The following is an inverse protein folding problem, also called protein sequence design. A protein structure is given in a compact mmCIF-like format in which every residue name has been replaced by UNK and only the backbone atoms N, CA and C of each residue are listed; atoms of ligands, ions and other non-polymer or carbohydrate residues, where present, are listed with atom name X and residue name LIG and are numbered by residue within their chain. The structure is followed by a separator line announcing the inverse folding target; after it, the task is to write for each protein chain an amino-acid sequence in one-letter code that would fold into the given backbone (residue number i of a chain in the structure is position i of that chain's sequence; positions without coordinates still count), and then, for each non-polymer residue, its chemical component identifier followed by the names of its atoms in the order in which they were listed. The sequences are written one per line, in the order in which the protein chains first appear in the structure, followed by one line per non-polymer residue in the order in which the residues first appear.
data_IF_252865984327
#
_entry.id   IF_252865984327
#
_cell.length_a   1.000
_cell.length_b   1.000
_cell.length_c   1.000
_cell.angle_alpha   90.00
_cell.angle_beta   90.00
_cell.angle_gamma   90.00
#
_symmetry.space_group_name_H-M   'P 1'
#
loop_
_entity.id
_entity.type
_entity.pdbx_description
1 polymer ?
#
# COMPACT_ATOMS: atom_id res chain seq x y z
N UNK A 1 3.94 -4.37 17.66
CA UNK A 1 2.86 -3.38 17.74
C UNK A 1 3.66 -2.28 18.26
N UNK A 2 2.83 -1.09 18.02
CA UNK A 2 3.44 0.08 19.12
C UNK A 2 3.71 0.25 19.95
N UNK A 3 4.82 0.24 20.52
CA UNK A 3 5.60 0.12 21.91
C UNK A 3 6.36 1.56 21.82
N UNK A 4 6.82 1.66 22.61
CA UNK A 4 7.49 2.95 23.24
C UNK A 4 9.38 2.64 22.61
N UNK A 5 9.21 1.39 23.15
CA UNK A 5 11.08 1.14 21.90
C UNK A 5 10.98 0.81 20.65
N UNK A 6 9.41 0.19 20.32
CA UNK A 6 9.61 0.07 18.95
C UNK A 6 9.18 1.35 17.75
N UNK A 7 8.87 2.44 18.21
CA UNK A 7 8.83 3.73 18.21
C UNK A 7 9.72 4.49 17.85
N UNK A 8 10.60 4.08 18.97
CA UNK A 8 12.02 4.84 18.70
C UNK A 8 12.92 3.96 18.17
N UNK A 9 12.96 2.70 17.80
CA UNK A 9 13.39 1.70 17.00
C UNK A 9 13.21 2.30 15.41
N UNK A 10 12.45 2.20 15.09
CA UNK A 10 11.75 2.93 13.69
C UNK A 10 11.67 4.63 13.35
N UNK A 11 11.83 4.99 14.58
CA UNK A 11 11.94 6.25 14.14
C UNK A 11 13.95 6.65 14.30
N UNK A 12 14.47 5.57 14.72
CA UNK A 12 15.86 6.15 14.89
C UNK A 12 16.49 5.42 13.97
N UNK A 13 16.01 4.55 13.05
CA UNK A 13 16.43 3.76 12.04
C UNK A 13 16.54 4.89 10.18
N UNK A 14 15.00 5.48 10.53
CA UNK A 14 15.03 6.28 9.33
C UNK A 14 15.32 7.38 9.37
N UNK A 15 15.79 8.47 10.87
CA UNK A 15 16.71 9.31 11.15
C UNK A 15 18.16 8.84 10.51
N UNK A 16 18.50 7.93 10.62
CA UNK A 16 19.68 7.52 10.24
C UNK A 16 20.23 7.32 8.45
N UNK A 17 19.51 6.66 7.99
CA UNK A 17 18.74 6.15 6.68
C UNK A 17 19.02 7.66 6.41
N UNK A 18 17.72 8.08 6.13
CA UNK A 18 18.07 9.43 5.55
C UNK A 18 18.94 9.77 4.53
N UNK A 19 17.84 10.15 2.75
CA UNK A 19 18.91 10.04 1.94
C UNK A 19 17.43 10.79 1.30
N UNK A 20 18.39 12.18 0.96
CA UNK A 20 17.33 12.93 -0.09
C UNK A 20 16.90 12.21 -1.76
N UNK A 21 17.85 11.01 -1.94
CA UNK A 21 17.80 10.17 -3.44
C UNK A 21 16.71 9.42 -3.39
N UNK A 22 16.32 8.86 -2.11
CA UNK A 22 14.76 8.03 -2.06
C UNK A 22 13.90 8.07 -1.27
N UNK A 23 13.03 7.47 -1.48
CA UNK A 23 11.67 7.82 -0.89
C UNK A 23 11.74 6.27 -0.09
N UNK A 24 10.78 6.49 0.99
CA UNK A 24 11.03 4.97 1.91
C UNK A 24 9.80 4.79 2.09
N UNK A 25 9.33 3.45 2.02
CA UNK A 25 8.10 2.81 1.97
C UNK A 25 8.20 2.09 3.34
N UNK A 26 6.83 2.47 4.38
CA UNK A 26 7.04 1.12 5.46
C UNK A 26 5.46 0.82 5.71
N UNK A 27 5.16 -0.43 5.35
CA UNK A 27 3.99 -1.53 5.85
C UNK A 27 3.97 -2.02 6.89
N UNK A 28 3.41 -1.48 8.00
CA UNK A 28 3.06 -2.23 9.72
C UNK A 28 1.84 -3.08 9.04
N UNK A 29 2.34 -3.91 10.27
CA UNK A 29 1.90 -5.23 10.36
C UNK A 29 1.01 -5.32 11.71
N UNK A 30 -0.28 -5.40 12.19
CA UNK A 30 -0.70 -5.83 13.14
C UNK A 30 -2.00 -4.74 13.87
N UNK A 31 -2.71 -5.36 14.13
CA UNK A 31 -3.81 -4.12 14.67
C UNK A 31 -3.94 -3.32 15.40
N UNK A 32 -2.64 -3.32 16.29
CA UNK A 32 -2.78 -2.32 17.48
C UNK A 32 -1.64 -1.08 16.46
N UNK A 33 -1.33 -1.21 15.51
CA UNK A 33 -0.53 -0.04 14.21
C UNK A 33 -1.82 1.08 13.93
N UNK A 34 -2.96 1.61 14.94
CA UNK A 34 -4.08 2.59 14.29
C UNK A 34 -3.66 3.55 13.41
N UNK A 35 -4.63 3.66 12.24
CA UNK A 35 -4.11 4.89 11.60
C UNK A 35 -3.44 6.24 11.86
N UNK A 36 -3.70 6.68 12.62
CA UNK A 36 -3.33 7.78 13.83
C UNK A 36 -1.69 7.53 13.95
N UNK A 37 -1.33 6.69 14.42
CA UNK A 37 -0.33 5.80 15.04
C UNK A 37 0.89 5.68 13.80
N UNK A 38 0.43 5.38 12.56
CA UNK A 38 1.22 4.99 11.49
C UNK A 38 1.30 6.68 10.78
N UNK A 39 0.74 7.00 10.85
CA UNK A 39 0.48 8.69 9.70
C UNK A 39 1.40 9.36 10.88
N UNK A 40 1.57 9.39 12.48
CA UNK A 40 2.46 10.06 12.78
C UNK A 40 4.02 9.34 12.94
N UNK A 41 3.82 8.38 12.40
CA UNK A 41 5.15 7.89 12.22
C UNK A 41 5.67 8.08 10.79
N UNK A 42 5.13 7.98 9.63
CA UNK A 42 4.95 8.74 8.39
C UNK A 42 5.43 9.78 8.67
N UNK A 43 4.77 10.70 9.06
CA UNK A 43 4.89 12.15 8.89
C UNK A 43 6.37 12.65 9.76
N UNK A 44 6.53 11.79 10.69
CA UNK A 44 7.92 11.94 11.75
C UNK A 44 9.40 11.78 10.67
N UNK A 45 9.01 10.55 9.53
CA UNK A 45 10.31 10.04 9.41
C UNK A 45 10.38 10.37 7.90
N UNK A 46 9.64 11.30 7.01
CA UNK A 46 9.27 10.93 5.81
C UNK A 46 8.94 9.98 4.91
N UNK A 47 8.52 9.02 5.63
CA UNK A 47 7.60 7.94 4.95
C UNK A 47 6.72 8.31 4.36
N UNK A 48 6.22 6.92 3.24
CA UNK A 48 5.13 6.53 2.47
C UNK A 48 4.47 5.37 3.38
N UNK A 49 3.55 5.30 3.05
CA UNK A 49 2.40 4.18 3.96
C UNK A 49 2.40 3.51 2.89
N UNK A 50 3.33 1.71 3.11
CA UNK A 50 2.69 1.03 2.04
C UNK A 50 1.55 -0.26 2.71
N UNK A 51 0.56 -0.16 1.94
CA UNK A 51 -0.88 -0.64 2.72
C UNK A 51 -1.52 -1.62 1.55
N UNK A 52 -2.19 -2.58 1.75
CA UNK A 52 -3.53 -3.21 0.74
C UNK A 52 -4.55 -1.87 1.10
N UNK A 53 -4.94 -1.57 0.20
CA UNK A 53 -6.02 -0.71 0.13
C UNK A 53 -7.11 -1.70 0.43
N UNK A 54 -7.50 -3.07 0.22
CA UNK A 54 -8.50 -3.76 0.42
C UNK A 54 -8.23 -4.11 2.43
N UNK A 55 -7.37 -4.09 2.83
CA UNK A 55 -7.54 -4.07 4.03
C UNK A 55 -7.98 -3.00 4.70
N UNK A 56 -7.09 -1.19 4.56
CA UNK A 56 -7.66 0.28 5.18
C UNK A 56 -7.10 0.71 4.03
N UNK A 57 -7.68 2.04 4.26
CA UNK A 57 -6.87 3.29 3.32
C UNK A 57 -5.46 3.89 3.71
N UNK A 58 -5.17 4.15 2.62
CA UNK A 58 -3.39 5.03 2.87
C UNK A 58 -3.78 6.20 3.45
N UNK A 59 -2.97 6.54 4.48
CA UNK A 59 -2.79 7.38 5.32
C UNK A 59 -2.39 9.02 5.12
N UNK A 60 -0.88 8.95 4.04
CA UNK A 60 0.29 9.31 3.54
C UNK A 60 -0.91 9.90 2.07
N UNK A 61 -0.14 10.62 1.55
CA UNK A 61 -0.94 11.85 0.74
C UNK A 61 0.47 12.04 -0.62
N UNK A 62 -0.55 12.00 -1.86
CA UNK A 62 0.23 12.53 -2.96
C UNK A 62 1.06 11.08 -3.69
N UNK A 63 1.89 10.36 -3.14
CA UNK A 63 1.74 8.99 -3.72
C UNK A 63 1.05 8.00 -2.65
N UNK A 64 0.61 6.68 -3.63
CA UNK A 64 -0.39 5.99 -2.68
C UNK A 64 1.25 4.07 -2.96
N UNK A 65 1.02 3.80 -2.39
CA UNK A 65 2.02 2.23 -2.75
C UNK A 65 1.21 1.05 -1.82
N UNK A 66 0.60 0.48 -2.90
CA UNK A 66 -0.59 -0.22 -2.70
C UNK A 66 0.31 -1.92 -3.28
N UNK A 67 0.18 -2.57 -1.56
CA UNK A 67 0.27 -3.90 -1.78
C UNK A 67 -0.72 -4.76 -1.70
N UNK A 68 -1.21 -5.07 -2.79
CA UNK A 68 -2.56 -5.88 -2.83
C UNK A 68 -1.79 -7.42 -2.12
N UNK A 69 -2.60 -8.46 -1.32
CA UNK A 69 -2.66 -9.55 -0.88
C UNK A 69 -3.99 -10.07 -0.71
N UNK A 70 -5.23 -10.00 -1.70
CA UNK A 70 -6.50 -10.01 -1.76
C UNK A 70 -7.33 -9.86 -0.97
N UNK A 71 -8.77 -10.30 -1.46
CA UNK A 71 -9.77 -9.19 -0.60
C UNK A 71 -10.96 -10.48 -0.03
N UNK A 72 -11.22 -9.88 0.94
CA UNK A 72 -10.45 -9.63 2.67
C UNK A 72 -8.98 -10.04 2.01
N UNK A 73 -8.18 -9.52 2.28
CA UNK A 73 -6.85 -10.05 3.48
C UNK A 73 -6.73 -10.93 4.72
N UNK A 74 -6.46 -11.72 4.48
CA UNK A 74 -6.06 -13.16 5.45
C UNK A 74 -7.07 -13.98 5.33
N UNK A 75 -8.57 -14.45 5.40
CA UNK A 75 -8.88 -15.51 5.12
C UNK A 75 -8.15 -16.55 4.33
N UNK A 76 -7.85 -15.98 3.59
CA UNK A 76 -7.08 -17.10 2.22
C UNK A 76 -6.17 -16.13 1.70
N UNK A 77 -5.15 -15.50 2.68
CA UNK A 77 -3.59 -14.68 2.14
C UNK A 77 -3.27 -15.48 0.77
N UNK A 78 -2.74 -14.81 -0.28
CA UNK A 78 -2.41 -14.85 -1.70
C UNK A 78 -3.68 -16.37 -2.42
N UNK A 79 -4.34 -16.58 -1.90
CA UNK A 79 -5.22 -17.67 -3.12
C UNK A 79 -6.76 -16.53 -3.15
N UNK A 80 -6.44 -15.67 -3.73
CA UNK A 80 -7.59 -14.88 -4.11
C UNK A 80 -6.97 -14.65 -5.83
N UNK A 81 -7.93 -14.36 -6.62
CA UNK A 81 -7.91 -14.18 -7.90
C UNK A 81 -8.94 -12.51 -8.06
N UNK A 82 -8.78 -11.13 -8.05
CA UNK A 82 -8.82 -10.39 -8.08
C UNK A 82 -10.36 -10.35 -9.41
N UNK A 83 -11.21 -9.55 -8.67
CA UNK A 83 -12.80 -9.33 -9.88
C UNK A 83 -12.74 -8.08 -10.64
N UNK A 84 -12.93 -7.73 -11.89
CA UNK A 84 -13.34 -6.92 -12.45
C UNK A 84 -13.41 -5.77 -11.18
N UNK A 85 -14.88 -6.02 -10.49
CA UNK A 85 -15.20 -4.97 -9.42
C UNK A 85 -14.08 -4.58 -8.77
N UNK A 86 -13.59 -5.49 -8.12
CA UNK A 86 -12.68 -4.98 -7.18
C UNK A 86 -11.06 -4.10 -8.27
N UNK A 87 -11.05 -4.78 -9.13
CA UNK A 87 -10.04 -3.66 -10.08
C UNK A 87 -10.45 -2.49 -10.65
N UNK A 88 -11.97 -2.64 -10.75
CA UNK A 88 -12.44 -0.75 -10.83
C UNK A 88 -12.31 -0.11 -9.23
N UNK A 89 -12.98 -1.18 -8.34
CA UNK A 89 -12.54 0.34 -7.15
C UNK A 89 -10.90 0.38 -6.57
N UNK A 90 -10.39 -0.69 -7.18
CA UNK A 90 -8.82 -0.17 -6.80
C UNK A 90 -8.01 0.96 -8.07
N UNK A 91 -8.90 0.96 -8.66
CA UNK A 91 -8.68 2.29 -10.20
C UNK A 91 -9.51 3.23 -9.31
N UNK A 92 -10.63 3.97 -8.72
CA UNK A 92 -10.87 4.70 -7.46
C UNK A 92 -10.52 4.96 -6.95
N UNK A 93 -10.15 3.90 -5.91
CA UNK A 93 -8.64 4.09 -4.74
C UNK A 93 -7.58 4.97 -5.47
N UNK A 94 -7.03 4.93 -6.43
CA UNK A 94 -5.62 5.51 -7.12
C UNK A 94 -6.02 6.87 -7.47
N UNK A 95 -7.34 7.37 -7.76
CA UNK A 95 -7.53 9.06 -8.46
C UNK A 95 -6.92 9.87 -7.73
N UNK A 96 -7.48 9.83 -6.12
CA UNK A 96 -6.77 10.84 -5.83
C UNK A 96 -5.56 10.92 -5.34
N UNK A 97 -4.57 10.30 -5.55
CA UNK A 97 -3.28 10.01 -6.04
C UNK A 97 -2.07 10.80 -7.30
N UNK A 98 -1.12 11.53 -7.22
CA UNK A 98 -0.43 11.91 -8.07
C UNK A 98 0.32 11.01 -8.73
N UNK A 99 0.98 10.19 -8.04
CA UNK A 99 1.83 8.82 -8.02
C UNK A 99 1.59 7.68 -7.45
N UNK A 100 1.36 6.51 -8.65
CA UNK A 100 1.03 4.94 -7.91
C UNK A 100 1.73 3.95 -8.02
N UNK A 101 1.82 3.30 -7.20
CA UNK A 101 2.91 2.07 -7.10
C UNK A 101 1.82 1.01 -6.62
N UNK A 102 1.26 0.24 -7.63
CA UNK A 102 0.47 -0.87 -7.15
C UNK A 102 1.38 -2.24 -7.80
N UNK A 103 1.41 -3.07 -6.61
CA UNK A 103 2.00 -4.55 -6.20
C UNK A 103 1.19 -5.34 -5.94
N UNK A 104 1.06 -6.30 -7.06
CA UNK A 104 -0.10 -7.47 -6.91
C UNK A 104 0.56 -8.83 -6.05
N UNK A 105 0.02 -9.10 -5.29
CA UNK A 105 1.05 -9.70 -3.97
C UNK A 105 -0.16 -11.40 -3.81
N UNK A 106 -0.66 -11.28 -4.76
CA UNK A 106 -1.50 -13.14 -4.59
C UNK A 106 -0.92 -13.56 -5.96
N UNK A 107 -1.97 -15.19 -5.94
CA UNK A 107 -1.50 -15.79 -6.65
C UNK A 107 -1.84 -15.87 -8.12
N UNK A 108 -2.76 -15.22 -8.77
CA UNK A 108 -2.81 -14.64 -9.80
C UNK A 108 -2.34 -13.31 -10.43
N UNK A 109 -1.42 -13.35 -9.19
CA UNK A 109 -0.68 -11.65 -9.52
C UNK A 109 -0.25 -11.19 -11.19
N UNK A 110 0.35 -11.98 -11.57
CA UNK A 110 0.56 -11.73 -12.43
C UNK A 110 -0.58 -11.44 -14.06
N UNK A 111 -1.70 -12.05 -14.01
CA UNK A 111 -2.89 -12.29 -14.80
C UNK A 111 -3.49 -10.53 -14.01
N UNK A 112 -4.00 -10.68 -13.07
CA UNK A 112 -4.05 -9.33 -12.12
C UNK A 112 -3.74 -7.97 -12.62
N UNK A 113 -2.04 -7.90 -12.17
CA UNK A 113 -1.12 -6.75 -12.72
C UNK A 113 -1.50 -6.53 -13.94
N UNK A 114 -1.53 -7.46 -15.16
CA UNK A 114 -2.16 -7.41 -16.41
C UNK A 114 -3.57 -6.84 -17.01
N UNK A 115 -4.54 -7.39 -16.74
CA UNK A 115 -5.70 -6.95 -16.46
C UNK A 115 -5.68 -5.27 -16.07
N UNK A 116 -5.22 -5.26 -14.67
CA UNK A 116 -5.40 -4.04 -13.70
C UNK A 116 -4.58 -2.99 -15.28
N UNK A 117 -3.22 -2.87 -15.80
CA UNK A 117 -2.29 -2.39 -16.78
C UNK A 117 -3.33 -2.32 -17.76
N UNK A 118 -4.48 -3.38 -18.36
CA UNK A 118 -4.68 -2.62 -19.61
C UNK A 118 -5.91 -1.75 -18.82
N UNK A 119 -6.73 -1.84 -18.52
CA UNK A 119 -7.48 -0.54 -17.60
C UNK A 119 -6.77 0.38 -17.33
N UNK A 120 -5.85 0.72 -17.02
CA UNK A 120 -4.88 2.37 -16.98
C UNK A 120 -4.24 2.56 -17.94
N UNK A 121 -3.94 1.75 -19.12
CA UNK A 121 -3.24 2.36 -20.02
C UNK A 121 -4.31 2.73 -21.67
N UNK A 122 -5.97 2.81 -21.09
CA UNK A 122 -6.56 3.20 -21.82
C UNK A 122 -6.90 2.50 -22.78
N UNK A 123 -6.33 1.29 -23.31
CA UNK A 123 -6.60 0.05 -24.39
C UNK A 123 -8.28 -0.33 -24.22
N UNK A 124 -8.64 0.50 -24.53
CA UNK A 124 -10.12 -0.07 -24.55
C UNK A 124 -10.51 -1.42 -24.96
N UNK A 125 -11.31 -2.44 -24.40
CA UNK A 125 -11.72 -3.40 -24.73
C UNK A 125 -12.73 -3.68 -25.76
N UNK A 126 -12.57 -3.57 -26.95
CA UNK A 126 -13.66 -3.71 -27.88
C UNK A 126 -13.15 -5.21 -28.69
#
# INVERSE_FOLDING_TARGET
KPTDEHLENITGFFKKVKNPGFCFVWEPRGKEWTDEKVSEVCKKCDLIHGVDPFDRQPVTKEVAYFRLHGSPPGKRMYYYEYTKEDLDKLLEWCEPFKEIYCFFNNMSMYENALQFLKMTSGESMF
#
